data_IF_729751605157
#
_entry.id   IF_729751605157
#
_cell.length_a   1.000
_cell.length_b   1.000
_cell.length_c   1.000
_cell.angle_alpha   90.00
_cell.angle_beta   90.00
_cell.angle_gamma   90.00
#
_symmetry.space_group_name_H-M   'P 1'
#
loop_
_entity.id
_entity.type
_entity.pdbx_description
1 polymer ?
#
# COMPACT_ATOMS: atom_id res chain seq x y z
N UNK A 1 -63.74 36.14 -0.62
CA UNK A 1 -63.14 36.20 -1.84
C UNK A 1 -61.58 36.02 -0.73
N UNK A 2 -60.52 34.90 -0.68
CA UNK A 2 -59.24 34.47 0.33
C UNK A 2 -58.45 34.36 -0.58
N UNK A 3 -57.45 35.58 -1.03
CA UNK A 3 -56.26 35.61 -1.19
C UNK A 3 -55.13 34.89 0.24
N UNK A 4 -54.40 33.49 -0.77
CA UNK A 4 -53.75 32.89 0.05
C UNK A 4 -52.24 33.68 0.17
N UNK A 5 -51.97 34.33 0.97
CA UNK A 5 -50.15 34.89 0.69
C UNK A 5 -49.52 33.26 1.21
N UNK A 6 -48.68 33.14 0.08
CA UNK A 6 -47.47 32.10 -0.03
C UNK A 6 -45.99 32.65 1.42
N UNK A 7 -46.44 32.53 2.13
CA UNK A 7 -45.16 32.92 3.28
C UNK A 7 -43.97 31.75 2.51
N UNK A 8 -43.21 32.34 1.47
CA UNK A 8 -41.93 31.21 1.53
C UNK A 8 -41.20 31.81 2.74
N UNK A 9 -40.66 30.52 3.63
CA UNK A 9 -40.08 30.57 4.78
C UNK A 9 -38.59 30.67 4.40
N UNK A 10 -37.88 31.43 4.62
CA UNK A 10 -36.25 31.63 4.46
C UNK A 10 -35.90 30.93 5.42
N UNK A 11 -35.19 29.86 5.31
CA UNK A 11 -34.58 28.75 5.61
C UNK A 11 -33.22 29.15 6.47
N UNK A 12 -33.53 29.62 7.50
CA UNK A 12 -31.65 30.12 7.76
C UNK A 12 -31.36 28.43 8.35
N UNK A 13 -29.69 28.53 7.54
CA UNK A 13 -29.45 27.28 7.84
C UNK A 13 -28.81 27.10 9.28
N UNK A 14 -29.16 26.04 9.96
CA UNK A 14 -28.60 25.93 11.54
C UNK A 14 -27.29 25.79 12.00
N UNK A 15 -26.55 25.93 12.85
CA UNK A 15 -24.98 26.15 13.25
C UNK A 15 -24.69 24.93 12.92
N UNK A 16 -25.55 23.41 13.32
CA UNK A 16 -25.34 22.68 13.73
C UNK A 16 -24.55 21.59 11.63
N UNK A 17 -24.97 22.26 10.65
CA UNK A 17 -24.10 22.06 9.79
C UNK A 17 -23.20 22.81 8.95
N UNK A 18 -22.47 23.53 9.92
CA UNK A 18 -20.96 24.54 9.66
C UNK A 18 -20.20 23.47 10.72
N UNK A 19 -20.32 22.85 11.57
CA UNK A 19 -19.78 21.55 12.47
C UNK A 19 -19.64 20.55 12.36
N UNK A 20 -20.95 19.78 10.76
CA UNK A 20 -20.41 18.74 10.53
C UNK A 20 -19.63 19.02 9.33
N UNK A 21 -19.34 20.36 9.13
CA UNK A 21 -18.57 20.81 7.62
C UNK A 21 -16.88 20.69 7.62
N UNK A 22 -16.72 21.33 9.15
CA UNK A 22 -15.38 21.31 10.04
C UNK A 22 -14.94 19.78 10.22
N UNK A 23 -15.69 18.73 10.65
CA UNK A 23 -15.25 17.47 11.15
C UNK A 23 -15.70 17.09 9.49
N UNK A 24 -15.93 17.12 8.16
CA UNK A 24 -15.39 16.34 7.62
C UNK A 24 -14.20 16.94 6.75
N UNK A 25 -13.97 18.33 7.17
CA UNK A 25 -12.56 18.18 6.85
C UNK A 25 -11.27 18.10 7.58
N UNK A 26 -11.38 17.64 9.02
CA UNK A 26 -10.66 17.05 9.53
C UNK A 26 -10.32 16.29 9.07
N UNK A 27 -11.46 14.87 8.96
CA UNK A 27 -11.00 13.60 8.37
C UNK A 27 -10.42 13.56 6.88
N UNK A 28 -10.76 14.67 6.77
CA UNK A 28 -10.34 14.50 4.92
C UNK A 28 -8.33 14.73 5.10
N UNK A 29 -8.07 15.88 6.19
CA UNK A 29 -6.72 16.13 6.16
C UNK A 29 -5.72 14.96 6.59
N UNK A 30 -6.64 14.16 7.95
CA UNK A 30 -5.78 12.68 8.27
C UNK A 30 -5.86 11.78 7.53
N UNK A 31 -6.44 11.63 6.47
CA UNK A 31 -6.71 10.47 5.13
C UNK A 31 -5.50 10.84 4.10
N UNK A 32 -5.63 12.63 4.00
CA UNK A 32 -4.64 12.96 3.41
C UNK A 32 -3.03 12.68 3.96
N UNK A 33 -2.70 13.02 4.91
CA UNK A 33 -1.80 12.74 5.26
C UNK A 33 -1.47 11.29 5.09
N UNK A 34 -1.94 10.00 5.69
CA UNK A 34 -1.60 8.60 5.61
C UNK A 34 -1.37 8.41 3.96
N UNK A 35 -2.02 8.90 2.88
CA UNK A 35 -1.49 8.59 1.90
C UNK A 35 -0.20 8.95 1.47
N UNK A 36 0.46 10.44 2.02
CA UNK A 36 1.45 11.58 1.58
C UNK A 36 2.79 10.19 1.97
N UNK A 37 2.54 9.77 3.59
CA UNK A 37 3.08 8.77 4.39
C UNK A 37 4.05 7.29 3.63
N UNK A 38 2.65 6.90 3.15
CA UNK A 38 3.20 5.73 2.18
C UNK A 38 3.52 6.29 1.33
N UNK A 39 3.62 7.08 0.59
CA UNK A 39 4.22 7.14 -0.65
C UNK A 39 6.04 7.73 -0.64
N UNK A 40 6.12 8.37 0.52
CA UNK A 40 7.33 8.75 1.20
C UNK A 40 8.45 7.56 1.48
N UNK A 41 7.00 6.85 2.29
CA UNK A 41 7.39 5.45 2.89
C UNK A 41 8.51 4.64 1.80
N UNK A 42 7.25 4.45 0.55
CA UNK A 42 7.70 3.53 -1.09
C UNK A 42 9.21 4.08 -1.42
N UNK A 43 9.33 5.69 -1.53
CA UNK A 43 10.24 6.58 -2.13
C UNK A 43 11.73 5.94 -1.46
N UNK A 44 11.63 5.82 -0.15
CA UNK A 44 12.87 5.63 1.04
C UNK A 44 12.73 3.41 0.32
N UNK A 45 12.18 2.87 0.56
CA UNK A 45 12.15 1.82 0.39
C UNK A 45 13.09 1.43 -1.33
N UNK A 46 12.27 2.61 -2.07
CA UNK A 46 12.97 2.10 -3.66
C UNK A 46 14.51 2.85 -3.64
N UNK A 47 14.74 4.00 -3.03
CA UNK A 47 16.18 3.84 -3.17
C UNK A 47 16.99 3.37 -2.49
N UNK A 48 16.71 2.51 -1.09
CA UNK A 48 17.65 1.67 -0.82
C UNK A 48 18.01 0.55 -1.51
N UNK A 49 16.50 0.13 -1.95
CA UNK A 49 16.89 -0.91 -3.21
C UNK A 49 18.28 -0.45 -4.49
N UNK A 50 17.69 0.25 -4.80
CA UNK A 50 18.24 1.13 -6.07
C UNK A 50 20.02 1.09 -5.87
N UNK A 51 20.48 1.70 -4.60
CA UNK A 51 21.73 1.72 -3.88
C UNK A 51 22.28 0.11 -3.70
N UNK A 52 21.51 -0.50 -3.30
CA UNK A 52 21.75 -2.02 -3.46
C UNK A 52 22.44 -2.35 -5.23
N UNK A 53 21.47 -2.02 -5.54
CA UNK A 53 21.40 -2.57 -7.12
C UNK A 53 22.93 -1.82 -7.55
N UNK A 54 23.20 -0.50 -6.84
CA UNK A 54 24.36 0.07 -7.87
C UNK A 54 25.97 -0.33 -7.06
N UNK A 55 25.56 -1.09 -5.77
CA UNK A 55 26.80 -1.81 -4.93
C UNK A 55 26.93 -2.97 -5.48
N UNK A 56 25.59 -3.80 -6.06
CA UNK A 56 26.49 -4.98 -6.38
C UNK A 56 26.80 -5.22 -8.02
N UNK A 57 26.59 -3.89 -8.25
CA UNK A 57 26.97 -3.86 -9.97
C UNK A 57 28.43 -3.37 -9.83
N UNK A 58 28.91 -2.69 -8.93
CA UNK A 58 30.25 -2.33 -8.58
C UNK A 58 30.80 -3.95 -8.26
N UNK A 59 30.36 -4.00 -7.43
CA UNK A 59 31.13 -5.65 -6.99
C UNK A 59 31.25 -6.67 -8.09
N UNK A 60 30.31 -6.76 -8.74
CA UNK A 60 30.09 -7.51 -10.02
C UNK A 60 31.07 -6.98 -11.14
N UNK A 61 31.68 -5.25 -11.39
CA UNK A 61 32.78 -5.37 -11.98
C UNK A 61 34.26 -5.54 -11.81
N UNK A 62 34.22 -5.73 -10.44
CA UNK A 62 35.64 -5.37 -9.80
C UNK A 62 36.17 -7.40 -9.72
N UNK A 63 35.19 -8.14 -10.08
CA UNK A 63 35.45 -9.74 -9.86
C UNK A 63 36.56 -10.11 -11.40
N UNK A 64 37.54 -10.39 -11.25
CA UNK A 64 38.30 -10.83 -11.77
C UNK A 64 37.99 -12.35 -12.58
N UNK A 65 38.87 -12.47 -14.30
CA UNK A 65 38.39 -13.82 -14.61
C UNK A 65 39.16 -15.43 -13.64
N UNK A 66 38.50 -16.44 -13.75
CA UNK A 66 38.74 -17.54 -13.39
C UNK A 66 37.62 -18.12 -12.68
N UNK A 67 37.82 -19.29 -12.55
CA UNK A 67 36.47 -20.56 -11.97
C UNK A 67 35.43 -20.05 -10.55
N UNK A 68 36.70 -19.43 -9.72
CA UNK A 68 35.95 -19.18 -8.12
C UNK A 68 35.38 -17.48 -8.68
N UNK A 69 35.44 -16.91 -10.08
CA UNK A 69 35.37 -15.73 -10.23
C UNK A 69 33.71 -15.74 -11.12
N UNK A 70 33.60 -16.97 -11.91
CA UNK A 70 32.80 -17.26 -12.60
C UNK A 70 31.32 -17.56 -11.34
N UNK A 71 31.66 -18.71 -9.92
CA UNK A 71 31.05 -18.52 -9.33
C UNK A 71 30.43 -17.69 -8.66
N UNK A 72 31.35 -16.84 -7.89
CA UNK A 72 30.55 -15.67 -7.12
C UNK A 72 30.14 -14.42 -8.06
N UNK A 73 30.74 -14.06 -9.36
CA UNK A 73 29.46 -13.34 -10.34
C UNK A 73 28.38 -13.76 -10.52
N UNK A 74 27.86 -15.24 -10.96
CA UNK A 74 26.57 -15.65 -10.77
C UNK A 74 25.83 -15.48 -9.79
N UNK A 75 26.62 -15.53 -8.24
CA UNK A 75 25.75 -15.41 -6.99
C UNK A 75 25.55 -14.07 -7.13
N UNK A 76 26.18 -13.35 -7.14
CA UNK A 76 25.92 -11.44 -7.30
C UNK A 76 24.55 -10.95 -8.19
N UNK A 77 25.06 -11.30 -9.54
CA UNK A 77 23.93 -11.51 -10.67
C UNK A 77 22.29 -12.30 -10.24
N UNK A 78 22.50 -12.78 -9.34
CA UNK A 78 21.00 -13.65 -8.49
C UNK A 78 20.72 -12.75 -7.63
N UNK A 79 21.49 -12.17 -6.42
CA UNK A 79 21.19 -10.90 -5.78
C UNK A 79 20.67 -10.06 -6.10
N UNK A 80 21.58 -9.13 -7.02
CA UNK A 80 20.76 -7.96 -8.24
C UNK A 80 19.59 -8.41 -8.76
N UNK A 81 19.29 -9.63 -9.35
CA UNK A 81 18.15 -9.44 -10.43
C UNK A 81 16.52 -9.73 -9.23
N UNK A 82 17.59 -10.61 -7.87
CA UNK A 82 16.06 -10.56 -6.87
C UNK A 82 15.70 -9.06 -5.53
N UNK A 83 16.91 -7.90 -6.29
CA UNK A 83 16.69 -6.79 -5.72
C UNK A 83 16.22 -6.00 -6.59
N UNK A 84 16.24 -6.17 -8.36
CA UNK A 84 15.71 -5.42 -9.15
C UNK A 84 14.05 -6.04 -9.40
N UNK A 85 13.75 -7.46 -8.86
CA UNK A 85 12.25 -7.58 -8.88
C UNK A 85 11.91 -6.71 -7.78
N UNK A 86 12.16 -6.78 -6.42
CA UNK A 86 11.31 -5.81 -5.33
C UNK A 86 11.58 -4.69 -5.83
N UNK A 87 12.65 -3.86 -6.38
CA UNK A 87 12.52 -2.80 -6.85
C UNK A 87 10.82 -2.07 -7.90
N UNK A 88 10.87 -3.47 -9.08
CA UNK A 88 9.61 -3.35 -9.75
C UNK A 88 8.67 -3.39 -9.09
N UNK A 89 8.60 -4.64 -8.11
CA UNK A 89 7.53 -4.64 -7.29
C UNK A 89 6.23 -3.62 -6.44
N UNK A 90 7.43 -2.93 -5.62
CA UNK A 90 7.76 -1.55 -4.93
C UNK A 90 7.21 -0.53 -5.76
N UNK A 91 7.88 -0.36 -6.89
CA UNK A 91 7.62 1.14 -7.97
C UNK A 91 6.15 0.76 -8.34
N UNK A 92 5.29 -0.21 -9.02
CA UNK A 92 4.19 -0.99 -9.09
C UNK A 92 3.47 -0.47 -7.93
N UNK A 93 3.91 -0.81 -6.67
CA UNK A 93 2.89 -0.10 -5.40
C UNK A 93 2.78 1.11 -5.29
N UNK A 94 3.85 2.06 -5.55
CA UNK A 94 4.23 3.42 -5.42
C UNK A 94 3.15 3.83 -6.82
N UNK A 95 2.91 3.22 -7.86
CA UNK A 95 2.53 3.46 -9.38
C UNK A 95 0.87 3.65 -8.81
N UNK A 96 -0.15 2.48 -8.02
CA UNK A 96 -1.26 2.11 -7.41
C UNK A 96 -1.58 3.24 -6.34
N UNK A 97 -0.77 3.87 -5.45
CA UNK A 97 -0.95 4.62 -4.61
C UNK A 97 -0.73 6.16 -4.99
N UNK A 98 -0.04 6.26 -6.04
CA UNK A 98 -0.33 7.45 -6.58
C UNK A 98 -1.32 7.98 -7.96
N UNK A 99 -2.02 6.44 -8.42
CA UNK A 99 -3.26 6.50 -9.26
C UNK A 99 -4.32 6.17 -8.28
N UNK A 100 -4.14 6.03 -6.78
CA UNK A 100 -5.80 6.10 -5.81
C UNK A 100 -5.65 7.70 -5.64
N UNK A 101 -4.33 8.26 -5.31
CA UNK A 101 -3.99 9.67 -4.54
C UNK A 101 -4.80 10.56 -5.95
N UNK A 102 -4.64 10.87 -6.95
CA UNK A 102 -5.00 11.27 -8.45
C UNK A 102 -6.60 10.95 -8.41
N UNK A 103 -7.23 10.04 -8.42
CA UNK A 103 -8.41 9.46 -8.38
C UNK A 103 -9.83 10.19 -7.37
N UNK A 104 -8.35 10.63 -6.09
CA UNK A 104 -9.09 11.15 -5.12
C UNK A 104 -9.41 12.73 -5.56
N UNK A 105 -8.12 13.11 -5.81
CA UNK A 105 -8.11 14.94 -5.41
C UNK A 105 -8.79 14.78 -7.28
N UNK A 106 -8.73 14.30 -8.02
CA UNK A 106 -10.10 14.36 -9.27
C UNK A 106 -11.60 14.76 -8.90
N UNK A 107 -11.80 13.95 -7.52
CA UNK A 107 -13.40 14.04 -7.45
C UNK A 107 -13.31 14.90 -6.30
N UNK A 108 -12.54 15.23 -5.73
CA UNK A 108 -12.15 16.60 -5.50
C UNK A 108 -12.31 17.67 -5.91
N UNK A 109 -11.63 17.66 -6.44
CA UNK A 109 -11.29 19.44 -7.69
C UNK A 109 -12.40 19.10 -8.26
N UNK A 110 -13.12 18.19 -8.95
CA UNK A 110 -14.60 17.84 -9.73
C UNK A 110 -15.60 18.72 -8.53
N UNK A 111 -16.10 18.11 -7.44
CA UNK A 111 -16.64 18.38 -6.48
C UNK A 111 -16.59 20.15 -6.02
N UNK A 112 -15.73 20.56 -5.97
CA UNK A 112 -15.13 22.26 -5.60
C UNK A 112 -15.61 22.92 -6.63
N UNK A 113 -15.24 22.44 -7.91
CA UNK A 113 -15.26 23.02 -8.97
C UNK A 113 -17.06 23.31 -9.52
N UNK A 114 -17.54 22.22 -9.43
CA UNK A 114 -19.30 22.19 -9.73
C UNK A 114 -20.08 22.85 -8.22
N UNK A 115 -19.76 23.35 -7.49
CA UNK A 115 -19.66 24.11 -6.58
C UNK A 115 -19.41 25.63 -6.76
N UNK A 116 -18.55 25.71 -6.82
CA UNK A 116 -18.13 27.05 -7.90
C UNK A 116 -18.81 27.39 -8.63
N UNK A 117 -19.56 26.06 -9.73
CA UNK A 117 -19.98 26.99 -10.84
C UNK A 117 -21.41 27.09 -9.74
N UNK A 118 -22.23 26.24 -9.12
CA UNK A 118 -23.19 26.53 -8.64
C UNK A 118 -23.47 28.09 -7.91
N UNK A 119 -22.37 28.40 -7.01
CA UNK A 119 -22.16 29.71 -6.46
C UNK A 119 -21.88 31.00 -7.31
N UNK A 120 -21.66 30.55 -8.28
CA UNK A 120 -21.71 32.03 -9.30
C UNK A 120 -22.59 31.52 -10.45
N UNK A 121 -23.98 30.49 -10.50
CA UNK A 121 -24.81 30.71 -11.36
C UNK A 121 -25.74 31.51 -9.98
N UNK A 122 -26.11 31.33 -8.70
CA UNK A 122 -26.78 31.71 -8.08
C UNK A 122 -26.08 33.04 -7.62
N UNK A 123 -25.05 33.85 -7.53
CA UNK A 123 -24.87 35.22 -7.29
C UNK A 123 -24.82 36.02 -8.47
N UNK A 124 -25.08 35.41 -10.15
CA UNK A 124 -25.35 36.14 -11.37
C UNK A 124 -26.87 36.38 -11.27
N UNK A 125 -27.61 35.57 -10.19
CA UNK A 125 -29.20 35.29 -10.25
C UNK A 125 -29.34 36.48 -9.51
N UNK A 126 -28.38 36.73 -8.30
CA UNK A 126 -28.68 37.65 -7.43
C UNK A 126 -28.18 39.00 -7.98
N UNK A 127 -27.33 39.41 -8.36
CA UNK A 127 -27.04 41.08 -9.39
C UNK A 127 -28.21 41.15 -10.33
N UNK A 128 -28.75 39.88 -10.93
CA UNK A 128 -29.92 40.13 -11.92
C UNK A 128 -30.77 41.13 -11.46
N UNK A 129 -31.31 39.84 -10.11
CA UNK A 129 -32.41 40.75 -9.25
C UNK A 129 -32.16 42.58 -8.88
N UNK A 130 -30.88 42.32 -8.17
CA UNK A 130 -30.76 43.57 -7.86
C UNK A 130 -30.88 45.13 -8.90
N UNK A 131 -30.04 44.55 -10.47
CA UNK A 131 -30.22 45.36 -11.48
C UNK A 131 -31.85 45.28 -12.06
N UNK A 132 -32.45 44.88 -11.63
CA UNK A 132 -34.44 44.50 -11.92
C UNK A 132 -34.69 45.70 -11.24
N UNK A 133 -34.28 45.40 -9.56
CA UNK A 133 -34.73 46.55 -8.29
C UNK A 133 -34.47 47.59 -8.51
N UNK A 134 -33.29 48.33 -8.77
CA UNK A 134 -32.54 49.33 -9.32
C UNK A 134 -33.70 50.08 -10.45
N UNK A 135 -33.42 49.18 -11.57
CA UNK A 135 -33.93 49.87 -12.63
C UNK A 135 -35.89 49.89 -13.36
N UNK A 136 -36.32 49.18 -11.96
CA UNK A 136 -37.95 49.26 -11.97
C UNK A 136 -38.60 50.03 -10.70
N UNK A 137 -38.06 49.58 -9.36
CA UNK A 137 -38.15 49.65 -8.53
C UNK A 137 -37.05 50.78 -7.37
N UNK A 138 -37.08 52.41 -7.31
CA UNK A 138 -35.78 52.79 -6.86
C UNK A 138 -36.33 52.58 -5.16
N UNK A 139 -35.05 52.28 -4.63
CA UNK A 139 -34.95 51.80 -3.33
C UNK A 139 -35.86 53.27 -2.54
N UNK A 140 -35.24 54.34 -2.89
CA UNK A 140 -35.82 55.23 -2.04
C UNK A 140 -37.35 55.99 -2.08
N UNK A 141 -38.23 54.79 -3.24
CA UNK A 141 -39.39 54.69 -3.10
C UNK A 141 -39.99 53.51 -2.46
N UNK A 142 -39.10 52.71 -2.15
CA UNK A 142 -39.63 51.42 -1.45
C UNK A 142 -39.19 51.68 -0.36
N UNK A 143 -38.00 52.96 0.89
CA UNK A 143 -38.34 53.55 1.85
C UNK A 143 -39.44 54.32 2.23
N UNK A 144 -39.27 55.07 1.35
CA UNK A 144 -40.47 55.80 1.20
C UNK A 144 -42.25 55.73 1.55
N UNK A 145 -42.59 54.43 1.22
CA UNK A 145 -43.56 53.88 0.91
C UNK A 145 -43.94 53.19 2.49
N UNK A 146 -43.03 53.42 3.62
CA UNK A 146 -43.42 52.79 5.08
C UNK A 146 -44.42 53.44 5.94
N UNK A 147 -44.90 52.67 6.68
CA UNK A 147 -46.02 53.07 7.33
C UNK A 147 -45.63 53.88 8.77
N UNK A 148 -44.76 53.57 9.03
CA UNK A 148 -44.36 54.33 10.37
C UNK A 148 -42.24 54.66 9.84
N UNK A 149 -42.17 54.87 11.39
CA UNK A 149 -40.69 55.23 11.54
C UNK A 149 -40.30 53.20 11.57
N UNK A 150 -40.43 52.78 12.47
CA UNK A 150 -40.27 51.40 12.89
C UNK A 150 -39.98 50.76 11.30
N UNK A 151 -40.91 50.59 10.29
CA UNK A 151 -41.10 49.75 9.04
C UNK A 151 -40.09 50.55 8.10
N UNK A 152 -39.43 52.05 8.33
CA UNK A 152 -38.13 52.63 7.87
C UNK A 152 -37.21 52.06 8.43
N UNK A 153 -37.19 51.75 9.40
CA UNK A 153 -35.71 51.15 10.09
C UNK A 153 -35.76 49.54 10.09
N UNK A 154 -36.53 48.40 9.71
CA UNK A 154 -37.07 47.29 9.13
C UNK A 154 -36.45 47.42 7.72
N UNK A 155 -37.27 47.93 7.00
CA UNK A 155 -36.21 48.37 5.59
C UNK A 155 -35.27 48.46 5.07
N UNK A 156 -34.53 49.77 5.92
CA UNK A 156 -33.36 49.92 5.92
C UNK A 156 -32.25 48.70 6.11
N UNK A 157 -32.92 47.82 7.96
CA UNK A 157 -32.23 46.76 7.80
C UNK A 157 -31.90 45.30 6.88
N UNK A 158 -33.22 45.45 6.25
CA UNK A 158 -32.86 44.34 5.08
C UNK A 158 -32.07 44.50 4.30
N UNK A 159 -32.37 45.85 3.52
CA UNK A 159 -31.36 46.29 2.53
C UNK A 159 -30.27 45.95 2.72
N UNK A 160 -29.25 46.51 4.21
CA UNK A 160 -28.14 45.87 4.60
C UNK A 160 -27.78 44.74 4.74
N UNK A 161 -29.20 43.62 5.27
CA UNK A 161 -28.72 42.16 5.36
C UNK A 161 -28.55 42.12 3.95
N UNK A 162 -29.40 42.20 2.69
CA UNK A 162 -29.31 41.97 1.10
C UNK A 162 -27.73 42.05 0.92
N UNK A 163 -27.47 43.45 1.36
CA UNK A 163 -26.07 43.86 0.55
C UNK A 163 -24.81 42.87 1.71
N UNK A 164 -25.19 42.36 2.22
CA UNK A 164 -23.71 41.75 3.25
C UNK A 164 -23.99 40.30 2.88
N UNK A 165 -25.18 39.79 2.05
CA UNK A 165 -25.47 38.17 2.04
C UNK A 165 -24.85 38.21 0.47
N UNK A 166 -24.59 39.49 -0.40
CA UNK A 166 -24.07 39.65 -1.70
C UNK A 166 -22.41 39.92 -1.35
N UNK A 167 -22.05 40.18 -0.77
CA UNK A 167 -20.83 40.21 -0.37
C UNK A 167 -20.17 39.16 -0.14
N UNK A 168 -20.62 38.45 0.97
CA UNK A 168 -20.43 37.19 1.77
C UNK A 168 -20.21 35.95 0.28
N UNK A 169 -21.55 36.01 -0.41
CA UNK A 169 -21.26 35.33 -1.38
C UNK A 169 -20.18 35.89 -2.79
N UNK A 170 -19.63 37.16 -2.82
CA UNK A 170 -18.31 36.89 -3.81
C UNK A 170 -17.26 36.66 -2.83
N UNK A 171 -16.93 36.63 -1.50
CA UNK A 171 -15.85 36.50 -0.97
C UNK A 171 -16.21 34.69 -0.78
N UNK A 172 -16.87 33.94 -0.52
CA UNK A 172 -17.14 32.88 -0.99
C UNK A 172 -16.70 32.01 -1.96
N UNK A 173 -17.32 33.39 -3.01
CA UNK A 173 -16.53 32.70 -5.15
C UNK A 173 -14.99 32.53 -4.67
N UNK A 174 -14.46 33.58 -4.53
CA UNK A 174 -13.08 34.23 -4.45
C UNK A 174 -12.57 33.04 -3.70
N UNK A 175 -12.58 32.55 -2.57
CA UNK A 175 -12.04 31.59 -1.64
C UNK A 175 -12.23 30.40 -2.07
N UNK A 176 -13.46 29.76 -2.19
CA UNK A 176 -13.70 28.74 -3.30
C UNK A 176 -12.49 28.38 -4.75
N UNK A 177 -13.09 29.86 -5.89
CA UNK A 177 -12.05 29.55 -6.96
C UNK A 177 -10.73 29.38 -7.03
N UNK A 178 -10.11 29.90 -5.45
CA UNK A 178 -8.67 29.89 -5.25
C UNK A 178 -8.31 28.62 -4.50
N UNK A 179 -9.18 27.48 -3.74
CA UNK A 179 -9.37 26.28 -4.21
C UNK A 179 -9.44 25.34 -5.22
N UNK A 180 -10.02 25.83 -6.14
CA UNK A 180 -10.42 25.02 -6.92
C UNK A 180 -8.98 25.08 -8.34
N UNK A 181 -7.98 26.10 -7.71
CA UNK A 181 -7.16 26.22 -9.02
C UNK A 181 -5.75 25.77 -7.94
N UNK A 182 -5.78 25.75 -6.41
CA UNK A 182 -4.83 24.32 -5.86
C UNK A 182 -4.78 23.52 -5.92
N UNK A 183 -6.15 22.55 -6.38
CA UNK A 183 -6.69 21.42 -6.19
C UNK A 183 -6.46 21.03 -7.77
N UNK A 184 -6.39 22.05 -8.06
CA UNK A 184 -6.05 21.22 -10.12
C UNK A 184 -4.57 21.75 -10.48
N UNK A 185 -3.68 22.06 -9.54
CA UNK A 185 -1.75 22.34 -9.24
C UNK A 185 -1.98 21.08 -9.02
N UNK A 186 -2.44 20.77 -7.74
CA UNK A 186 -1.63 19.62 -6.74
C UNK A 186 -2.20 18.28 -7.53
N UNK A 187 -3.34 18.27 -8.95
CA UNK A 187 -3.80 16.56 -9.36
C UNK A 187 -2.36 17.14 -10.60
N UNK A 188 -2.04 17.77 -11.30
CA UNK A 188 -0.98 18.23 -12.50
C UNK A 188 -0.09 18.00 -11.84
N UNK A 189 0.59 18.04 -10.57
CA UNK A 189 1.78 17.87 -9.86
C UNK A 189 1.91 16.38 -10.26
N UNK A 190 0.69 15.44 -8.83
CA UNK A 190 0.94 14.03 -9.10
C UNK A 190 0.65 13.64 -10.28
N UNK A 191 -0.19 13.96 -11.91
CA UNK A 191 -0.14 13.29 -12.70
C UNK A 191 1.73 13.54 -13.51
N UNK A 192 2.14 14.40 -13.22
CA UNK A 192 3.42 14.41 -13.80
C UNK A 192 4.44 13.84 -13.06
N UNK A 193 4.58 13.46 -11.98
CA UNK A 193 5.01 12.52 -10.98
C UNK A 193 4.60 10.94 -11.67
N UNK A 194 3.36 10.69 -12.08
CA UNK A 194 2.80 8.71 -12.41
C UNK A 194 3.60 9.09 -13.77
N UNK A 195 3.81 9.91 -14.46
CA UNK A 195 4.52 9.80 -15.33
C UNK A 195 5.77 9.14 -15.39
N UNK A 196 6.27 10.35 -14.55
CA UNK A 196 7.58 10.30 -14.42
C UNK A 196 8.41 8.25 -13.52
N UNK A 197 7.30 8.06 -12.89
CA UNK A 197 7.41 6.97 -12.21
C UNK A 197 7.05 5.73 -13.05
N UNK A 198 6.27 5.50 -14.06
CA UNK A 198 5.86 4.56 -15.25
C UNK A 198 7.40 4.66 -16.33
N UNK A 199 7.52 6.00 -16.73
CA UNK A 199 8.85 5.95 -17.46
C UNK A 199 9.72 4.82 -16.54
N UNK A 200 10.32 5.27 -15.36
CA UNK A 200 11.49 4.55 -14.58
C UNK A 200 10.86 3.14 -14.75
N UNK A 201 9.08 2.22 -14.65
CA UNK A 201 9.14 1.22 -14.28
C UNK A 201 9.42 0.44 -15.51
N UNK A 202 9.18 1.18 -16.31
CA UNK A 202 9.48 0.14 -17.74
C UNK A 202 10.94 0.13 -18.11
N UNK A 203 11.92 1.52 -17.66
CA UNK A 203 13.04 1.61 -17.95
C UNK A 203 13.75 0.00 -17.34
N UNK A 204 13.53 -0.25 -15.90
CA UNK A 204 13.63 -1.10 -14.67
C UNK A 204 13.46 -2.09 -15.70
N UNK A 205 11.95 -2.76 -16.05
CA UNK A 205 11.99 -4.04 -16.78
C UNK A 205 13.44 -4.13 -17.97
N UNK A 206 13.02 -3.41 -18.43
CA UNK A 206 13.98 -3.87 -19.13
C UNK A 206 15.88 -3.77 -19.29
N UNK A 207 16.36 -3.22 -17.75
CA UNK A 207 17.39 -3.51 -17.59
C UNK A 207 17.02 -5.05 -16.78
N UNK A 208 15.93 -5.54 -16.15
CA UNK A 208 15.81 -6.63 -15.68
C UNK A 208 15.98 -8.02 -16.80
N UNK A 209 15.35 -7.25 -17.73
CA UNK A 209 15.62 -8.01 -18.85
C UNK A 209 16.73 -8.58 -19.37
N UNK A 210 17.63 -7.91 -19.39
CA UNK A 210 19.09 -7.44 -19.53
C UNK A 210 20.23 -8.54 -19.22
N UNK A 211 19.56 -8.09 -18.18
CA UNK A 211 20.58 -8.67 -16.71
C UNK A 211 20.73 -10.00 -16.41
N UNK A 212 19.08 -10.72 -17.10
CA UNK A 212 19.00 -12.44 -17.01
C UNK A 212 19.24 -12.48 -17.82
N UNK A 213 19.59 -11.73 -19.41
CA UNK A 213 20.17 -12.95 -20.44
C UNK A 213 21.55 -13.15 -20.20
N UNK A 214 22.49 -11.64 -19.84
CA UNK A 214 23.93 -11.75 -18.95
C UNK A 214 23.80 -12.85 -18.16
N UNK A 215 22.84 -13.27 -16.77
CA UNK A 215 23.28 -14.16 -16.31
C UNK A 215 22.82 -15.44 -16.75
N UNK A 216 21.81 -15.82 -17.33
CA UNK A 216 21.96 -16.65 -18.26
C UNK A 216 23.29 -17.39 -18.80
N UNK A 217 23.95 -15.83 -19.81
CA UNK A 217 25.13 -16.53 -20.34
C UNK A 217 26.01 -16.69 -19.59
N UNK A 218 25.99 -16.62 -18.48
CA UNK A 218 27.45 -16.89 -17.52
C UNK A 218 27.06 -17.97 -17.15
N UNK A 219 25.95 -18.68 -16.63
CA UNK A 219 25.42 -19.95 -16.50
C UNK A 219 26.09 -20.76 -17.00
N UNK A 220 26.08 -20.64 -18.51
CA UNK A 220 25.86 -22.11 -19.40
C UNK A 220 27.36 -21.95 -19.63
N UNK A 221 28.07 -21.54 -18.79
CA UNK A 221 29.96 -21.90 -18.87
C UNK A 221 30.13 -22.72 -17.48
N UNK A 222 28.95 -23.02 -16.70
CA UNK A 222 29.05 -23.72 -15.15
C UNK A 222 28.92 -25.01 -15.42
N UNK A 223 29.73 -26.15 -14.98
CA UNK A 223 29.48 -27.57 -14.68
C UNK A 223 28.32 -27.47 -13.75
N UNK A 224 27.69 -28.53 -14.12
CA UNK A 224 26.24 -29.40 -13.63
C UNK A 224 26.72 -29.62 -11.85
N UNK A 225 27.51 -29.88 -11.49
CA UNK A 225 27.79 -29.70 -10.29
C UNK A 225 28.08 -28.59 -9.80
N UNK A 226 28.81 -27.45 -10.30
CA UNK A 226 28.88 -26.11 -9.73
C UNK A 226 27.61 -25.52 -9.96
N UNK A 227 26.57 -25.36 -10.97
CA UNK A 227 25.34 -25.18 -10.32
C UNK A 227 24.67 -25.96 -9.12
N UNK A 228 24.96 -27.06 -8.83
CA UNK A 228 23.92 -27.38 -7.75
C UNK A 228 24.98 -27.16 -6.47
N UNK A 229 26.42 -27.26 -6.37
CA UNK A 229 26.53 -26.51 -5.00
C UNK A 229 26.30 -25.24 -4.89
N UNK A 230 25.95 -24.01 -5.69
CA UNK A 230 25.53 -22.59 -5.98
C UNK A 230 24.55 -22.92 -5.38
N UNK A 231 23.80 -23.46 -5.91
CA UNK A 231 21.79 -23.86 -5.33
C UNK A 231 22.09 -23.95 -3.75
N UNK A 232 22.87 -24.70 -3.56
CA UNK A 232 22.47 -25.57 -2.23
C UNK A 232 23.43 -24.42 -1.22
N UNK A 233 24.30 -23.45 -1.65
CA UNK A 233 24.82 -22.41 -0.83
C UNK A 233 23.73 -21.28 -0.85
N UNK A 234 22.95 -20.73 -1.62
CA UNK A 234 21.84 -20.19 -1.73
C UNK A 234 20.74 -20.71 -1.02
N UNK A 235 20.59 -21.59 -1.13
CA UNK A 235 19.39 -22.02 0.04
C UNK A 235 20.19 -22.09 1.36
N UNK A 236 21.14 -22.17 1.43
CA UNK A 236 21.83 -22.34 2.87
C UNK A 236 21.57 -20.39 3.62
N UNK A 237 22.01 -20.02 2.51
CA UNK A 237 22.17 -18.39 2.69
C UNK A 237 20.83 -17.86 3.32
N UNK A 238 19.65 -18.38 2.29
CA UNK A 238 18.33 -18.08 2.90
C UNK A 238 17.47 -18.81 4.24
N UNK A 239 18.36 -19.86 4.22
CA UNK A 239 18.54 -20.68 5.69
C UNK A 239 18.57 -20.24 6.54
N UNK A 240 18.20 -19.11 6.97
CA UNK A 240 18.91 -18.57 7.89
C UNK A 240 19.25 -19.18 9.90
N UNK A 241 20.23 -18.62 10.32
CA UNK A 241 20.41 -18.13 11.86
C UNK A 241 19.50 -17.91 12.74
N UNK A 242 18.25 -18.58 12.40
CA UNK A 242 17.67 -18.37 13.57
C UNK A 242 17.82 -19.09 14.67
N UNK A 243 18.02 -18.83 15.68
CA UNK A 243 18.44 -19.64 16.91
C UNK A 243 17.10 -20.48 17.59
N UNK A 244 16.79 -21.05 16.38
CA UNK A 244 15.48 -22.70 16.79
C UNK A 244 15.88 -22.94 18.55
N UNK A 245 16.92 -22.77 18.95
CA UNK A 245 17.39 -23.22 20.39
C UNK A 245 16.35 -21.94 21.31
N UNK A 246 16.33 -20.63 20.77
CA UNK A 246 16.21 -20.02 21.78
C UNK A 246 14.51 -19.95 21.51
N UNK A 247 14.13 -19.75 20.06
CA UNK A 247 12.63 -20.26 20.59
C UNK A 247 11.95 -21.17 20.73
N UNK A 248 12.79 -22.30 20.87
CA UNK A 248 12.22 -23.49 22.13
C UNK A 248 12.12 -23.41 23.28
N UNK A 249 13.15 -22.45 24.07
CA UNK A 249 13.45 -21.71 25.24
C UNK A 249 11.82 -21.05 25.24
N UNK A 250 11.32 -20.08 24.43
CA UNK A 250 9.99 -19.03 24.29
C UNK A 250 8.76 -20.07 24.72
N UNK A 251 8.41 -21.32 24.10
CA UNK A 251 7.65 -22.15 23.34
C UNK A 251 7.73 -23.27 24.51
N UNK A 252 8.79 -23.51 25.39
CA UNK A 252 8.83 -24.77 26.41
C UNK A 252 7.27 -24.53 27.39
N UNK A 253 6.73 -25.47 27.28
CA UNK A 253 5.33 -25.48 28.23
C UNK A 253 3.96 -24.91 27.84
N UNK A 254 4.57 -23.79 26.33
CA UNK A 254 3.39 -23.37 25.79
C UNK A 254 2.26 -24.35 25.73
N UNK A 255 0.90 -24.55 26.09
CA UNK A 255 -0.26 -24.79 25.92
C UNK A 255 -1.24 -24.15 24.57
N UNK A 256 -0.84 -23.48 24.56
CA UNK A 256 -1.66 -22.52 22.89
C UNK A 256 -1.43 -23.47 21.94
N UNK A 257 -2.31 -23.90 21.38
CA UNK A 257 -2.31 -25.16 19.93
C UNK A 257 -1.52 -26.38 20.41
N UNK A 258 -1.70 -26.86 21.62
CA UNK A 258 -1.32 -28.38 22.02
C UNK A 258 -1.83 -29.71 21.23
N UNK A 259 -2.79 -29.04 20.23
CA UNK A 259 -3.59 -29.69 19.15
C UNK A 259 -3.10 -30.53 18.16
N UNK A 260 -1.56 -29.58 17.85
CA UNK A 260 -0.63 -29.97 16.72
C UNK A 260 0.16 -30.56 17.46
N UNK A 261 0.58 -31.81 16.64
CA UNK A 261 1.69 -32.89 16.79
C UNK A 261 1.71 -33.44 15.75
N UNK A 262 2.53 -34.41 16.31
CA UNK A 262 2.99 -35.50 15.27
C UNK A 262 1.87 -36.38 14.10
N UNK A 263 0.94 -36.65 14.93
CA UNK A 263 -0.25 -37.15 14.59
C UNK A 263 -1.55 -35.81 13.42
N UNK A 264 -1.05 -34.61 13.49
CA UNK A 264 -1.76 -33.47 12.81
C UNK A 264 -1.50 -34.10 11.12
N UNK A 265 -2.49 -34.40 10.42
CA UNK A 265 -2.82 -34.42 8.99
C UNK A 265 -3.49 -33.67 8.16
N UNK A 266 -3.84 -33.60 7.04
CA UNK A 266 -4.82 -33.00 6.24
C UNK A 266 -4.70 -31.82 6.16
N UNK A 267 -3.61 -30.83 6.58
CA UNK A 267 -3.86 -29.55 6.38
C UNK A 267 -3.38 -28.77 4.82
N UNK A 268 -3.61 -28.17 4.83
CA UNK A 268 -3.71 -27.01 3.77
C UNK A 268 -2.23 -26.39 3.18
N UNK A 269 -2.18 -26.55 2.14
CA UNK A 269 -0.62 -25.93 2.27
C UNK A 269 -0.58 -24.64 2.68
N UNK A 270 0.31 -23.99 3.28
CA UNK A 270 0.62 -22.67 3.35
C UNK A 270 0.54 -21.55 2.08
N UNK A 271 0.57 -22.16 1.12
CA UNK A 271 0.15 -20.98 0.26
C UNK A 271 -0.71 -21.29 -0.73
N UNK A 272 -1.72 -20.22 -1.18
CA UNK A 272 -2.85 -20.03 -1.85
C UNK A 272 -2.96 -20.74 -3.21
N UNK A 273 -3.47 -21.70 -3.92
CA UNK A 273 -2.98 -21.81 -5.14
C UNK A 273 -1.71 -22.99 -5.19
N UNK A 274 -0.85 -23.05 -4.19
CA UNK A 274 0.59 -23.36 -4.00
C UNK A 274 0.79 -24.80 -5.12
N UNK A 275 1.92 -25.16 -4.94
CA UNK A 275 2.49 -26.62 -5.31
C UNK A 275 3.62 -26.68 -4.99
N UNK A 276 3.90 -28.23 -4.35
CA UNK A 276 5.02 -28.14 -3.94
C UNK A 276 6.17 -28.93 -4.57
N UNK A 277 7.35 -28.52 -4.55
CA UNK A 277 8.18 -28.59 -5.52
C UNK A 277 9.27 -29.54 -4.47
N UNK A 278 9.73 -29.46 -3.16
CA UNK A 278 10.79 -30.45 -2.73
C UNK A 278 9.73 -30.51 -1.59
N UNK A 279 9.92 -31.43 -0.65
CA UNK A 279 9.92 -32.02 0.45
C UNK A 279 11.57 -32.23 0.85
N UNK A 280 11.82 -31.89 1.77
CA UNK A 280 13.39 -32.28 2.87
C UNK A 280 13.06 -32.38 4.30
N UNK A 281 12.92 -33.61 4.09
CA UNK A 281 12.44 -34.01 6.09
C UNK A 281 11.16 -32.86 6.43
N UNK A 282 11.49 -31.95 8.00
CA UNK A 282 10.58 -31.10 7.89
C UNK A 282 10.14 -30.03 6.99
N UNK A 283 10.79 -29.89 5.96
CA UNK A 283 10.98 -28.50 4.93
C UNK A 283 10.26 -29.29 3.87
N UNK A 284 9.29 -28.09 3.20
CA UNK A 284 8.69 -27.97 2.20
C UNK A 284 9.03 -26.66 1.30
N UNK A 285 9.47 -26.89 -0.26
CA UNK A 285 9.73 -25.90 -0.71
C UNK A 285 7.94 -25.49 -1.32
N UNK A 286 7.57 -24.41 -1.28
CA UNK A 286 6.04 -24.28 -2.23
C UNK A 286 5.96 -23.54 -3.08
N UNK A 287 5.68 -23.33 -4.11
CA UNK A 287 5.91 -22.38 -5.07
C UNK A 287 4.66 -21.93 -5.42
N UNK A 288 4.27 -21.31 -5.86
CA UNK A 288 2.59 -20.28 -6.25
C UNK A 288 2.76 -19.28 -7.08
N UNK A 289 1.58 -18.32 -7.74
CA UNK A 289 1.49 -17.45 -8.49
C UNK A 289 2.09 -16.16 -7.73
N UNK A 290 2.56 -15.18 -8.54
CA UNK A 290 2.45 -14.02 -7.59
C UNK A 290 1.88 -13.38 -6.70
N UNK A 291 1.65 -13.23 -5.32
CA UNK A 291 0.74 -12.36 -4.72
C UNK A 291 0.08 -13.70 -4.19
N UNK A 292 0.73 -14.71 -4.21
CA UNK A 292 -0.22 -15.44 -3.35
C UNK A 292 -0.03 -15.29 -1.89
N UNK A 293 -1.16 -15.94 -1.18
CA UNK A 293 -1.37 -15.54 0.18
C UNK A 293 -0.60 -16.47 0.85
N UNK A 294 -0.13 -16.29 2.01
CA UNK A 294 0.84 -17.28 2.86
C UNK A 294 0.00 -17.42 3.95
N UNK A 295 -0.58 -18.67 4.04
CA UNK A 295 -1.70 -18.95 5.38
C UNK A 295 -0.68 -19.61 6.47
N UNK A 296 -1.38 -19.11 7.87
CA UNK A 296 -1.19 -20.48 9.19
C UNK A 296 -1.44 -21.87 8.75
N UNK A 297 -0.69 -22.80 8.78
CA UNK A 297 -1.19 -24.31 8.94
C UNK A 297 -2.61 -24.35 10.12
N UNK A 298 -2.01 -23.75 10.98
CA UNK A 298 -2.77 -24.20 12.52
C UNK A 298 -3.05 -22.93 12.93
N UNK A 299 -3.83 -23.26 14.65
CA UNK A 299 -4.08 -21.92 15.32
C UNK A 299 -2.55 -21.86 16.47
N UNK A 300 -2.40 -20.78 16.44
CA UNK A 300 -0.95 -20.29 16.91
C UNK A 300 -0.95 -19.12 17.16
N UNK A 301 0.40 -18.70 17.46
CA UNK A 301 0.68 -17.23 18.22
C UNK A 301 1.93 -17.05 17.88
N UNK A 302 2.07 -15.92 16.91
CA UNK A 302 3.58 -15.36 16.38
C UNK A 302 4.61 -14.98 17.39
N UNK A 303 5.76 -15.43 17.24
CA UNK A 303 6.60 -15.70 18.27
C UNK A 303 7.62 -14.92 17.51
N UNK A 304 8.04 -15.04 16.41
CA UNK A 304 9.30 -14.20 16.45
C UNK A 304 8.85 -13.57 14.32
N UNK A 305 9.22 -12.69 13.85
CA UNK A 305 8.94 -11.91 12.68
C UNK A 305 10.86 -11.43 12.34
N UNK A 306 11.40 -12.18 11.41
CA UNK A 306 12.72 -11.90 10.96
C UNK A 306 12.73 -11.25 9.40
N UNK A 307 13.22 -9.62 9.22
CA UNK A 307 13.44 -9.30 8.39
C UNK A 307 14.80 -9.81 7.87
N UNK A 308 15.30 -10.75 6.50
CA UNK A 308 16.53 -10.99 6.06
C UNK A 308 16.83 -9.74 5.44
N UNK A 309 18.22 -9.12 6.48
CA UNK A 309 19.11 -7.97 5.28
C UNK A 309 19.15 -8.08 4.17
N UNK A 310 20.09 -9.30 3.51
CA UNK A 310 20.21 -9.91 2.37
C UNK A 310 19.12 -9.43 1.31
N UNK A 311 18.13 -10.39 1.24
CA UNK A 311 16.94 -10.65 0.36
C UNK A 311 15.79 -9.42 0.86
N UNK A 312 15.51 -9.01 1.88
CA UNK A 312 14.82 -8.24 1.97
C UNK A 312 13.23 -8.50 2.52
N UNK A 313 13.43 -9.89 2.53
CA UNK A 313 12.21 -10.67 2.62
C UNK A 313 11.72 -11.11 4.18
N UNK A 314 10.54 -11.51 4.80
CA UNK A 314 10.29 -11.32 6.16
C UNK A 314 10.65 -13.13 5.87
N UNK A 315 10.82 -13.25 6.92
CA UNK A 315 10.81 -14.95 8.01
C UNK A 315 9.58 -14.96 8.64
N UNK A 316 8.42 -15.47 9.09
CA UNK A 316 7.45 -14.90 10.33
C UNK A 316 7.57 -16.87 10.85
N UNK A 317 7.84 -16.79 12.23
CA UNK A 317 7.67 -17.94 13.07
C UNK A 317 6.28 -18.08 13.96
N UNK A 318 5.55 -19.24 14.00
CA UNK A 318 4.31 -19.29 14.56
C UNK A 318 4.75 -20.29 15.73
N UNK A 319 4.03 -20.26 16.61
CA UNK A 319 4.00 -21.42 17.56
C UNK A 319 2.51 -21.99 18.08
N UNK A 320 2.71 -23.64 17.67
CA UNK A 320 1.39 -24.59 17.56
C UNK A 320 1.64 -25.05 19.14
N UNK A 321 1.74 -24.81 20.01
CA UNK A 321 1.89 -25.08 21.40
C UNK A 321 3.48 -25.53 21.38
N UNK A 322 4.07 -26.64 21.79
CA UNK A 322 5.65 -26.96 21.72
C UNK A 322 6.13 -27.06 20.09
N UNK A 323 5.36 -27.10 19.37
CA UNK A 323 6.05 -26.61 17.83
C UNK A 323 6.21 -25.63 16.98
N UNK A 324 6.61 -25.22 16.22
CA UNK A 324 7.26 -23.95 15.64
C UNK A 324 7.13 -24.29 13.94
N UNK A 325 6.27 -23.51 13.85
CA UNK A 325 6.49 -23.27 12.16
C UNK A 325 7.08 -22.05 11.50
N UNK A 326 7.97 -22.17 10.55
CA UNK A 326 8.15 -21.48 9.84
C UNK A 326 7.75 -21.06 8.68
N UNK A 327 7.60 -19.67 8.47
CA UNK A 327 7.28 -19.12 6.93
C UNK A 327 8.26 -18.19 6.15
N UNK A 328 9.35 -18.92 5.28
CA UNK A 328 10.10 -18.56 5.18
C UNK A 328 10.05 -17.65 3.72
N UNK A 329 10.83 -16.67 2.95
CA UNK A 329 10.90 -15.79 2.29
C UNK A 329 9.17 -15.11 1.47
N UNK A 330 8.55 -14.85 2.53
CA UNK A 330 7.56 -13.89 2.63
C UNK A 330 8.08 -12.26 1.94
N UNK A 331 7.42 -11.99 1.13
CA UNK A 331 7.20 -10.71 0.16
C UNK A 331 6.74 -9.61 1.22
N UNK A 332 5.42 -9.79 2.10
CA UNK A 332 4.50 -9.05 2.35
C UNK A 332 4.44 -9.60 4.16
N UNK A 333 3.56 -9.09 5.08
CA UNK A 333 3.44 -9.65 6.47
C UNK A 333 2.33 -8.61 6.48
N UNK A 334 1.36 -9.23 7.46
CA UNK A 334 0.19 -8.60 7.27
C UNK A 334 0.00 -9.16 9.03
N UNK A 335 1.10 -9.89 10.02
CA UNK A 335 0.66 -9.66 11.22
C UNK A 335 2.03 -9.41 12.05
N UNK A 336 1.71 -9.05 13.45
CA UNK A 336 2.76 -8.70 14.09
C UNK A 336 3.36 -9.61 15.44
N UNK A 337 4.31 -9.69 16.02
CA UNK A 337 5.27 -10.51 16.72
C UNK A 337 3.75 -10.12 18.46
N UNK A 338 3.85 -11.62 18.64
CA UNK A 338 2.64 -11.78 19.96
C UNK A 338 1.46 -11.91 19.12
N UNK A 339 0.72 -11.56 17.86
CA UNK A 339 -0.50 -12.07 17.54
C UNK A 339 -0.81 -13.48 17.62
N UNK A 340 -1.86 -13.49 18.05
CA UNK A 340 -2.70 -15.37 17.70
C UNK A 340 -3.67 -15.21 16.61
N UNK A 341 -2.50 -15.96 15.66
CA UNK A 341 -3.21 -16.52 14.35
C UNK A 341 -4.44 -17.99 14.84
N UNK A 342 -5.55 -17.91 13.57
CA UNK A 342 -6.17 -18.89 13.38
C UNK A 342 -5.86 -19.70 12.46
N UNK A 343 -6.21 -20.97 12.40
CA UNK A 343 -5.79 -22.06 11.02
C UNK A 343 -6.71 -21.26 9.87
N UNK A 344 -5.51 -20.75 8.95
CA UNK A 344 -5.94 -20.72 7.70
C UNK A 344 -6.39 -18.68 7.85
N UNK A 345 -5.52 -18.23 8.57
CA UNK A 345 -5.16 -17.08 8.96
C UNK A 345 -4.22 -16.43 7.95
N UNK A 346 -4.66 -15.23 6.98
CA UNK A 346 -3.64 -14.87 6.25
C UNK A 346 -2.18 -13.92 7.13
N UNK A 347 -1.09 -14.49 6.98
CA UNK A 347 0.06 -14.34 7.61
C UNK A 347 0.62 -12.96 6.54
N UNK A 348 0.88 -12.82 5.44
CA UNK A 348 0.96 -12.18 3.92
C UNK A 348 0.80 -12.80 2.62
N UNK A 349 1.96 -12.78 2.26
CA UNK A 349 2.67 -12.96 0.42
C UNK A 349 3.68 -13.41 0.36
N UNK A 350 3.63 -14.40 -0.43
CA UNK A 350 4.86 -15.00 -0.95
C UNK A 350 6.14 -14.23 -1.64
N UNK A 351 7.09 -14.45 -0.94
CA UNK A 351 8.24 -13.77 -2.07
C UNK A 351 8.52 -14.35 -3.33
N UNK A 352 9.51 -13.38 -3.94
CA UNK A 352 10.38 -13.85 -5.16
C UNK A 352 11.23 -14.32 -4.94
N UNK A 353 11.92 -15.81 -5.56
CA UNK A 353 13.16 -16.10 -5.17
C UNK A 353 14.19 -16.03 -6.69
N UNK A 354 15.05 -16.16 -7.10
CA UNK A 354 16.11 -16.05 -8.45
C UNK A 354 16.73 -17.77 -8.36
N UNK A 355 15.75 -18.26 -9.48
CA UNK A 355 16.30 -19.57 -9.58
C UNK A 355 17.50 -19.61 -10.89
N UNK A 356 18.60 -20.29 -9.75
CA UNK A 356 20.28 -20.08 -10.47
C UNK A 356 19.87 -21.03 -11.52
N UNK A 357 19.27 -22.36 -11.88
CA UNK A 357 19.94 -23.23 -12.77
C UNK A 357 18.80 -22.26 -13.98
N UNK A 358 17.94 -21.60 -14.33
CA UNK A 358 17.21 -21.10 -15.11
C UNK A 358 17.31 -19.59 -15.17
N UNK A 359 18.05 -19.14 -13.89
CA UNK A 359 17.97 -17.30 -13.99
C UNK A 359 16.75 -16.59 -14.26
N UNK A 360 15.57 -17.42 -13.54
CA UNK A 360 14.06 -16.75 -13.95
C UNK A 360 13.72 -16.58 -12.39
N UNK A 361 12.94 -15.46 -12.45
CA UNK A 361 12.23 -15.65 -10.94
C UNK A 361 11.10 -16.29 -10.63
N UNK A 362 11.19 -16.81 -9.08
CA UNK A 362 10.27 -17.60 -9.29
C UNK A 362 9.53 -17.09 -8.23
N UNK A 363 7.91 -17.76 -7.63
CA UNK A 363 7.68 -17.26 -6.62
C UNK A 363 7.95 -18.50 -5.61
N UNK A 364 7.95 -18.62 -4.15
CA UNK A 364 8.52 -19.62 -3.20
C UNK A 364 8.35 -19.72 -2.12
N UNK A 365 7.66 -20.51 -0.86
CA UNK A 365 7.65 -20.18 0.35
C UNK A 365 8.50 -21.17 0.64
N UNK A 366 9.48 -21.11 1.35
CA UNK A 366 10.43 -22.10 2.06
C UNK A 366 9.47 -22.32 3.58
N UNK A 367 8.83 -23.11 3.91
CA UNK A 367 8.28 -23.30 5.11
C UNK A 367 8.70 -25.09 5.94
N UNK A 368 8.88 -24.03 7.10
CA UNK A 368 9.68 -25.89 8.13
C UNK A 368 8.62 -26.05 9.23
N UNK A 369 8.69 -26.87 9.86
CA UNK A 369 8.46 -27.53 11.09
C UNK A 369 9.07 -27.86 11.83
N UNK A 370 9.39 -26.97 13.17
CA UNK A 370 10.02 -27.26 14.58
C UNK A 370 9.83 -28.39 15.54
N UNK A 371 9.34 -29.33 15.70
CA UNK A 371 9.27 -30.08 16.60
C UNK A 371 9.84 -29.33 18.12
N UNK A 372 9.09 -30.11 19.31
CA UNK A 372 9.80 -29.63 20.75
C UNK A 372 11.22 -30.49 20.77
N UNK A 373 11.52 -31.55 20.22
CA UNK A 373 12.55 -32.38 20.91
C UNK A 373 13.24 -32.55 19.52
N UNK A 374 14.41 -32.14 18.87
CA UNK A 374 15.38 -32.30 17.94
C UNK A 374 15.44 -33.77 17.12
N UNK A 375 15.65 -34.62 17.75
CA UNK A 375 15.33 -35.93 17.49
C UNK A 375 13.77 -36.69 16.74
N UNK A 376 12.94 -35.30 17.09
CA UNK A 376 11.55 -36.24 16.70
C UNK A 376 11.79 -35.29 15.33
N UNK A 377 10.95 -36.65 14.54
CA UNK A 377 11.03 -36.45 12.77
C UNK A 377 9.50 -36.45 12.40
N UNK A 378 9.20 -35.26 12.54
CA UNK A 378 7.88 -34.40 11.82
C UNK A 378 7.98 -34.54 10.21
N UNK A 379 7.98 -35.19 9.14
CA UNK A 379 8.04 -35.07 8.15
C UNK A 379 6.41 -34.30 7.45
N UNK A 380 7.02 -32.90 6.78
CA UNK A 380 6.21 -32.07 6.28
C UNK A 380 5.35 -32.41 5.16
N UNK A 381 5.80 -33.70 4.77
CA UNK A 381 4.95 -34.30 3.37
C UNK A 381 3.92 -35.11 3.69
N UNK A 382 4.07 -35.34 5.07
CA UNK A 382 2.10 -36.23 5.89
C UNK A 382 2.22 -35.66 6.44
N UNK A 383 2.11 -33.99 6.67
CA UNK A 383 1.02 -33.29 6.90
C UNK A 383 0.08 -32.16 6.64
N UNK A 384 0.28 -32.29 5.00
CA UNK A 384 -1.14 -31.69 3.96
C UNK A 384 -1.52 -32.71 3.33
N UNK A 385 -2.83 -32.29 2.99
CA UNK A 385 -3.50 -33.03 1.86
C UNK A 385 -2.85 -33.55 0.55
N UNK A 386 -2.72 -34.22 0.11
CA UNK A 386 -2.27 -34.89 -1.14
C UNK A 386 -3.53 -34.20 -2.28
#
# INVERSE_FOLDING_TARGET
HGTGQSRKRVTVMKPARILTLLFLFAAFTAAAQGGRDAIEEQKRVIAALEKRIADEERAISKIQEGRAATEERVRRLARQLDSRNQLLEETEKQVRLLRKEISRTDSVAGDLSSALERNRTQYAEMVREAYRNYKHNNYLTYIFSSRDFADVAKKITNLREVASMRERKLHDIAALSEQVAREKELLDRRKRSLDSVTQNLTAQKQKLQRDSRNARANIRQMSQKEKQALQRKLSQEQQLDVAISELRKLTKGNTEGASFSTKTTGLRLPVTAGSVKRYKENMAEISGPKGAHVISIYDGKVVEIKRNRITNKYDVFVAHGEYITSYANMGSICVEKGQKVARNEQLGTIGSSVNIMTMETEYKLVFSIYPPNPGEKLRAENCFKR
#
